data_IF_372932414736
#
_entry.id   IF_372932414736
#
_cell.length_a   1.000
_cell.length_b   1.000
_cell.length_c   1.000
_cell.angle_alpha   90.00
_cell.angle_beta   90.00
_cell.angle_gamma   90.00
#
_symmetry.space_group_name_H-M   'P 1'
#
loop_
_entity.id
_entity.type
_entity.pdbx_description
1 polymer ?
#
# COMPACT_ATOMS: atom_id res chain seq x y z
N UNK A 1 -22.29 -22.20 -1.03
CA UNK A 1 -21.34 -22.03 -0.73
C UNK A 1 -20.66 -23.00 -1.56
N UNK A 2 -19.48 -21.71 -2.39
CA UNK A 2 -19.52 -22.23 -4.03
C UNK A 2 -17.75 -22.91 -4.11
N UNK A 3 -17.91 -23.70 -4.81
CA UNK A 3 -16.49 -24.56 -4.91
C UNK A 3 -15.12 -23.97 -4.90
N UNK A 4 -14.97 -22.59 -5.25
CA UNK A 4 -14.06 -21.94 -5.39
C UNK A 4 -13.52 -20.81 -4.42
N UNK A 5 -14.42 -20.82 -3.64
CA UNK A 5 -14.31 -19.98 -2.08
C UNK A 5 -13.63 -18.73 -2.12
N UNK A 6 -13.11 -17.78 -3.19
CA UNK A 6 -12.22 -16.76 -3.34
C UNK A 6 -13.43 -15.53 -3.58
N UNK A 7 -14.65 -15.67 -4.17
CA UNK A 7 -15.26 -14.65 -4.94
C UNK A 7 -15.58 -13.51 -3.41
N UNK A 8 -16.35 -14.31 -2.59
CA UNK A 8 -16.88 -13.66 -1.27
C UNK A 8 -16.23 -13.30 -0.12
N UNK A 9 -14.95 -13.94 -0.31
CA UNK A 9 -13.81 -13.06 0.43
C UNK A 9 -12.91 -12.17 0.14
N UNK A 10 -12.82 -12.23 -1.00
CA UNK A 10 -12.34 -11.17 -1.94
C UNK A 10 -13.08 -9.59 -2.38
N UNK A 11 -14.34 -10.47 -2.47
CA UNK A 11 -15.22 -9.19 -2.58
C UNK A 11 -15.87 -8.22 -1.94
N UNK A 12 -15.18 -8.59 0.04
CA UNK A 12 -15.53 -7.75 0.92
C UNK A 12 -14.70 -7.74 1.92
N UNK A 13 -13.12 -8.09 1.68
CA UNK A 13 -12.43 -8.13 2.43
C UNK A 13 -11.15 -7.51 2.31
N UNK A 14 -10.66 -6.93 0.72
CA UNK A 14 -10.20 -6.22 -0.28
C UNK A 14 -10.02 -4.79 0.12
N UNK A 15 -12.02 -4.64 -0.68
CA UNK A 15 -12.49 -3.08 -0.18
C UNK A 15 -12.00 -3.13 1.21
N UNK A 16 -12.38 -3.47 2.10
CA UNK A 16 -11.70 -3.26 3.30
C UNK A 16 -10.51 -3.09 3.62
N UNK A 17 -9.81 -3.82 3.49
CA UNK A 17 -8.06 -3.63 3.20
C UNK A 17 -7.99 -2.45 2.73
N UNK A 18 -8.50 -1.76 1.62
CA UNK A 18 -8.11 -0.88 0.54
C UNK A 18 -8.17 0.59 1.50
N UNK A 19 -9.84 0.39 2.24
CA UNK A 19 -9.98 1.57 2.90
C UNK A 19 -9.01 1.95 4.30
N UNK A 20 -9.17 0.44 5.14
CA UNK A 20 -7.19 0.65 5.88
C UNK A 20 -6.34 1.49 5.59
N UNK A 21 -5.83 0.86 4.36
CA UNK A 21 -4.71 1.23 3.80
C UNK A 21 -4.62 2.54 3.30
N UNK A 22 -5.41 2.93 2.91
CA UNK A 22 -5.62 4.56 2.81
C UNK A 22 -6.03 5.28 3.69
N UNK A 23 -6.48 5.33 4.75
CA UNK A 23 -6.29 5.40 5.81
C UNK A 23 -5.11 5.88 6.70
N UNK A 24 -4.49 4.34 6.75
CA UNK A 24 -2.67 4.61 7.31
C UNK A 24 -2.05 5.76 6.44
N UNK A 25 -2.24 5.31 5.13
CA UNK A 25 -1.41 6.41 3.94
C UNK A 25 -1.79 7.82 4.90
N UNK A 26 -3.42 8.53 4.87
CA UNK A 26 -3.46 9.32 5.34
C UNK A 26 -2.85 9.97 6.64
N UNK A 27 -2.18 9.42 7.68
CA UNK A 27 -1.61 9.60 8.80
C UNK A 27 -0.15 10.18 8.02
N UNK A 28 0.07 10.11 6.69
CA UNK A 28 1.59 10.77 5.88
C UNK A 28 1.06 11.94 5.42
N UNK A 29 0.32 11.51 4.69
CA UNK A 29 -0.27 13.19 3.90
C UNK A 29 -1.43 14.20 4.83
N UNK A 30 -0.94 14.61 5.69
CA UNK A 30 -1.68 15.75 6.38
C UNK A 30 -1.47 17.07 5.68
N UNK A 31 -0.78 17.68 5.65
CA UNK A 31 -0.37 19.30 4.92
C UNK A 31 0.00 18.87 3.69
N UNK A 32 0.47 19.78 2.67
CA UNK A 32 0.70 19.75 1.45
C UNK A 32 2.16 19.69 1.47
N UNK A 33 2.88 20.03 2.65
CA UNK A 33 4.75 20.05 3.13
C UNK A 33 5.20 18.52 3.44
N UNK A 34 4.04 17.53 3.54
CA UNK A 34 4.45 16.49 4.18
C UNK A 34 4.96 15.35 3.04
N UNK A 35 6.68 14.87 3.71
CA UNK A 35 6.92 14.25 2.67
C UNK A 35 7.52 13.10 3.58
N UNK A 36 7.25 11.56 3.08
CA UNK A 36 7.74 10.51 3.57
C UNK A 36 7.61 9.20 2.78
N UNK A 37 7.74 8.55 3.60
CA UNK A 37 7.53 6.55 2.96
C UNK A 37 6.37 5.95 3.63
N UNK A 38 5.72 5.47 2.98
CA UNK A 38 4.81 4.62 2.96
C UNK A 38 5.60 3.32 2.71
N UNK A 39 5.50 2.52 4.39
CA UNK A 39 6.19 1.16 3.85
C UNK A 39 4.80 -0.37 4.38
N UNK A 40 4.78 -0.81 3.28
CA UNK A 40 3.50 -1.93 3.55
C UNK A 40 4.72 -3.01 3.95
N UNK A 41 4.69 -3.97 4.94
CA UNK A 41 5.25 -5.25 5.35
C UNK A 41 4.89 -6.12 5.52
N UNK A 42 3.72 -6.37 4.42
CA UNK A 42 2.86 -7.48 3.78
C UNK A 42 3.86 -7.94 2.11
N UNK A 43 4.38 -8.78 1.89
CA UNK A 43 4.30 -9.50 1.00
C UNK A 43 3.51 -9.83 -0.18
N UNK A 44 1.93 -9.92 0.16
CA UNK A 44 1.11 -10.36 -0.23
C UNK A 44 0.52 -8.71 -1.11
N UNK A 45 0.95 -8.08 -0.71
CA UNK A 45 0.76 -6.46 -2.08
C UNK A 45 1.35 -6.40 -3.09
N UNK A 46 2.20 -7.29 -3.49
CA UNK A 46 3.13 -7.58 -4.54
C UNK A 46 3.06 -8.78 -5.11
N UNK A 47 2.99 -10.03 -4.26
CA UNK A 47 2.89 -11.55 -4.73
C UNK A 47 1.05 -11.65 -4.86
N UNK A 48 0.15 -11.14 -4.44
CA UNK A 48 -1.18 -11.10 -4.76
C UNK A 48 -1.49 -10.48 -5.90
N UNK A 49 -1.78 -11.87 -7.33
CA UNK A 49 -1.90 -11.50 -8.31
C UNK A 49 -3.47 -11.16 -8.53
N UNK A 50 -4.06 -11.25 -7.46
CA UNK A 50 -5.48 -10.65 -8.21
C UNK A 50 -6.00 -9.78 -7.38
N UNK A 51 -5.63 -9.17 -6.18
CA UNK A 51 -5.82 -8.33 -5.62
C UNK A 51 -4.83 -7.26 -5.15
N UNK A 52 -3.62 -7.55 -5.25
CA UNK A 52 -2.44 -6.54 -4.88
C UNK A 52 -2.74 -5.51 -5.92
N UNK A 53 -2.42 -5.69 -7.33
CA UNK A 53 -2.77 -4.36 -7.89
C UNK A 53 -4.16 -3.43 -7.40
N UNK A 54 -5.30 -3.96 -7.08
CA UNK A 54 -6.30 -3.50 -6.70
C UNK A 54 -5.67 -2.39 -5.83
N UNK A 55 -5.27 -3.42 -4.39
CA UNK A 55 -4.90 -2.34 -3.50
C UNK A 55 -4.07 -1.41 -3.55
N UNK A 56 -3.35 -1.64 -4.05
CA UNK A 56 -1.78 -0.19 -5.12
C UNK A 56 -2.62 0.66 -5.68
N UNK A 57 -3.42 0.56 -6.28
CA UNK A 57 -4.31 1.98 -7.10
C UNK A 57 -5.01 2.24 -5.99
N UNK A 58 -5.94 1.41 -5.16
CA UNK A 58 -6.51 2.19 -4.33
C UNK A 58 -5.75 3.42 -3.70
N UNK A 59 -4.45 3.52 -3.98
CA UNK A 59 -3.27 4.23 -2.92
C UNK A 59 -3.58 5.65 -3.92
N UNK A 60 -3.08 6.73 -3.56
CA UNK A 60 -2.12 8.09 -3.80
C UNK A 60 -1.39 7.71 -4.59
N UNK A 61 -1.10 8.30 -6.19
CA UNK A 61 0.15 7.88 -7.40
C UNK A 61 1.31 7.98 -6.48
N UNK A 62 1.96 7.34 -5.35
CA UNK A 62 3.42 6.96 -5.03
C UNK A 62 4.08 6.75 -5.71
N UNK A 63 4.95 6.92 -6.38
CA UNK A 63 6.92 6.09 -6.67
C UNK A 63 6.72 5.06 -5.90
N UNK A 64 6.82 4.04 -6.70
CA UNK A 64 6.91 2.41 -5.76
C UNK A 64 7.90 1.83 -5.81
N UNK A 65 8.46 1.04 -4.96
CA UNK A 65 9.68 0.36 -4.75
C UNK A 65 9.58 -1.01 -3.93
N UNK A 66 9.86 -1.94 -4.21
CA UNK A 66 9.98 -3.02 -3.39
C UNK A 66 11.23 -3.62 -2.62
N UNK A 67 12.38 -2.60 -3.48
CA UNK A 67 13.68 -2.70 -2.55
C UNK A 67 14.11 -1.75 -1.47
N UNK A 68 14.62 -2.49 -0.90
CA UNK A 68 14.79 -1.90 0.86
C UNK A 68 16.36 -0.99 0.64
N UNK A 69 17.03 -1.43 -0.27
CA UNK A 69 18.26 -0.08 0.10
C UNK A 69 17.47 0.80 -0.86
N UNK A 70 17.12 1.57 -1.64
CA UNK A 70 15.76 2.10 -2.55
C UNK A 70 15.23 2.81 -1.22
N UNK A 71 14.50 2.49 -0.55
CA UNK A 71 13.58 2.82 0.38
C UNK A 71 14.21 3.67 1.60
N UNK A 72 15.65 3.24 1.90
CA UNK A 72 16.12 3.61 2.91
C UNK A 72 17.20 4.71 2.69
N UNK A 73 17.29 4.86 1.25
CA UNK A 73 17.97 5.91 0.62
C UNK A 73 16.91 7.33 0.42
N UNK A 74 16.27 6.93 0.32
CA UNK A 74 15.09 8.06 0.04
C UNK A 74 14.51 8.62 1.58
N UNK A 75 14.53 7.58 2.53
CA UNK A 75 14.18 8.28 4.22
C UNK A 75 15.34 8.60 4.43
N UNK A 76 16.57 8.28 4.12
CA UNK A 76 18.12 9.46 4.23
C UNK A 76 18.26 10.68 3.83
N UNK A 77 17.73 10.64 2.41
CA UNK A 77 17.32 12.02 1.42
C UNK A 77 16.34 13.20 2.21
N UNK A 78 15.39 12.51 3.09
CA UNK A 78 13.81 13.09 3.91
C UNK A 78 15.01 13.69 4.90
N UNK A 79 15.46 13.01 5.91
CA UNK A 79 15.94 13.35 7.10
C UNK A 79 17.08 14.42 7.07
N UNK A 80 17.79 14.53 5.57
CA UNK A 80 18.28 15.79 5.28
C UNK A 80 17.80 17.20 4.71
N UNK A 81 16.83 17.08 4.30
CA UNK A 81 16.11 18.12 4.07
C UNK A 81 14.99 18.48 5.18
#
# INVERSE_FOLDING_TARGET
>A
VDANGGSGFAAVSVPIAAVRLAQGVGRLIRATGDRGVVAVLDSRLETARGYGPFLRRSLPPFWYTTRSDVARGALERLAKS
#
